data_IF_196955812804
#
_entry.id   IF_196955812804
#
_cell.length_a   1.000
_cell.length_b   1.000
_cell.length_c   1.000
_cell.angle_alpha   90.00
_cell.angle_beta   90.00
_cell.angle_gamma   90.00
#
_symmetry.space_group_name_H-M   'P 1'
#
loop_
_entity.id
_entity.type
_entity.pdbx_description
1 polymer ?
#
# COMPACT_ATOMS: atom_id res chain seq x y z
N UNK A 1 13.48 21.16 -0.37
CA UNK A 1 12.41 21.48 -0.50
C UNK A 1 11.31 20.93 -0.30
N UNK A 2 11.27 19.32 -0.35
CA UNK A 2 10.16 19.10 -0.21
C UNK A 2 9.51 18.74 1.12
N UNK A 3 11.16 17.77 1.92
CA UNK A 3 10.92 16.99 3.11
C UNK A 3 10.66 18.50 4.28
N UNK A 4 10.79 19.48 4.94
CA UNK A 4 9.96 20.51 5.42
C UNK A 4 8.48 20.17 5.58
N UNK A 5 7.93 20.15 4.47
CA UNK A 5 6.50 20.14 4.20
C UNK A 5 5.71 18.69 4.35
N UNK A 6 6.73 18.15 4.55
CA UNK A 6 6.16 16.33 4.85
C UNK A 6 6.19 16.04 6.44
N UNK A 7 7.26 16.32 6.83
CA UNK A 7 7.90 15.97 8.32
C UNK A 7 6.53 16.10 9.12
N UNK A 8 6.14 17.51 9.65
CA UNK A 8 4.88 17.71 10.36
C UNK A 8 4.01 17.42 9.74
N UNK A 9 3.76 16.88 8.77
CA UNK A 9 2.26 15.57 8.73
C UNK A 9 1.97 14.54 9.56
N UNK A 10 3.33 14.04 9.55
CA UNK A 10 3.25 12.73 11.14
C UNK A 10 2.20 11.93 10.07
N UNK A 11 2.78 11.07 9.19
CA UNK A 11 2.30 9.87 8.36
C UNK A 11 2.46 8.93 9.05
N UNK A 12 1.30 7.90 8.92
CA UNK A 12 1.70 6.64 9.91
C UNK A 12 0.80 5.68 8.70
N UNK A 13 1.10 4.30 9.23
CA UNK A 13 0.60 3.14 8.11
C UNK A 13 0.87 1.75 9.13
N UNK A 14 -0.11 1.30 8.66
CA UNK A 14 -0.54 -0.08 9.20
C UNK A 14 -0.41 -1.35 8.42
N UNK A 15 -0.44 -1.13 6.79
CA UNK A 15 0.15 -2.30 6.46
C UNK A 15 1.50 -2.47 6.04
N UNK A 16 2.24 -3.51 5.93
CA UNK A 16 3.37 -3.88 6.15
C UNK A 16 3.82 -3.60 3.96
N UNK A 17 2.98 -3.79 3.78
CA UNK A 17 2.97 -3.49 2.39
C UNK A 17 3.75 -2.06 1.46
N UNK A 18 3.08 -1.17 2.26
CA UNK A 18 3.58 0.38 1.64
C UNK A 18 4.49 0.97 2.90
N UNK A 19 5.63 0.05 3.86
CA UNK A 19 6.42 0.53 4.52
C UNK A 19 7.69 1.21 3.63
N UNK A 20 7.73 0.55 2.64
CA UNK A 20 8.71 1.52 1.62
C UNK A 20 8.47 2.79 1.26
N UNK A 21 7.14 3.11 1.17
CA UNK A 21 6.83 4.27 1.09
C UNK A 21 7.55 4.82 2.28
N UNK A 22 7.09 4.29 3.64
CA UNK A 22 7.54 5.34 4.71
C UNK A 22 9.02 5.58 5.01
N UNK A 23 9.78 4.57 4.86
CA UNK A 23 11.59 4.76 4.43
C UNK A 23 11.55 5.57 3.31
N UNK A 24 10.88 5.35 2.44
CA UNK A 24 11.08 6.86 1.41
C UNK A 24 11.31 8.21 2.25
N UNK A 25 10.02 8.59 2.64
CA UNK A 25 9.88 9.53 3.87
C UNK A 25 11.06 9.69 4.65
N UNK A 26 11.79 8.89 5.37
CA UNK A 26 12.90 8.89 5.93
C UNK A 26 13.95 9.22 5.17
N UNK A 27 14.27 8.23 4.42
CA UNK A 27 15.30 8.45 3.71
C UNK A 27 15.32 10.23 2.79
N UNK A 28 13.86 10.78 2.68
CA UNK A 28 14.06 12.40 2.21
C UNK A 28 14.34 13.41 3.26
N UNK A 29 13.78 12.64 4.31
CA UNK A 29 13.76 13.96 5.64
C UNK A 29 15.32 13.58 6.20
N UNK A 30 16.08 12.78 6.20
CA UNK A 30 17.68 12.77 6.07
C UNK A 30 18.45 13.06 5.48
N UNK A 31 17.90 13.30 3.88
CA UNK A 31 19.00 14.32 2.86
C UNK A 31 18.35 15.66 2.34
N UNK A 32 17.28 16.26 2.98
CA UNK A 32 16.58 17.71 3.12
C UNK A 32 17.55 18.29 2.92
N UNK A 33 18.81 19.02 3.47
CA UNK A 33 19.85 19.99 3.74
C UNK A 33 20.96 19.40 2.76
N UNK A 34 21.33 18.20 2.60
CA UNK A 34 22.42 17.75 1.53
C UNK A 34 22.41 18.78 0.38
N UNK A 35 23.53 19.16 -0.61
CA UNK A 35 23.42 19.80 -1.32
C UNK A 35 22.31 19.19 -2.69
N UNK A 36 21.51 19.88 -3.79
CA UNK A 36 21.44 19.01 -4.83
C UNK A 36 22.28 18.22 -6.08
N UNK A 37 23.27 18.95 -6.05
CA UNK A 37 24.27 18.01 -6.44
C UNK A 37 24.81 16.81 -6.18
N UNK A 38 24.68 16.41 -5.03
CA UNK A 38 25.23 15.33 -4.13
C UNK A 38 24.27 14.28 -4.85
N UNK A 39 24.20 13.38 -6.40
CA UNK A 39 23.59 12.77 -7.40
C UNK A 39 23.37 11.30 -6.73
N UNK A 40 24.41 10.99 -5.59
CA UNK A 40 23.69 9.88 -4.98
C UNK A 40 23.51 9.92 -3.42
N UNK A 41 23.01 8.76 -3.44
CA UNK A 41 22.59 8.05 -1.71
C UNK A 41 24.09 7.13 -1.35
N UNK A 42 24.35 7.55 -0.02
CA UNK A 42 25.64 7.32 0.34
C UNK A 42 25.21 5.55 0.73
N UNK A 43 26.60 5.11 0.55
CA UNK A 43 26.71 3.21 0.09
C UNK A 43 26.30 2.12 1.18
N UNK A 44 25.43 3.14 2.56
CA UNK A 44 25.57 2.32 3.68
C UNK A 44 23.72 2.16 3.53
N UNK A 45 22.93 3.20 2.84
CA UNK A 45 22.19 3.80 2.72
C UNK A 45 20.64 2.51 2.01
N UNK A 46 19.62 1.88 2.56
CA UNK A 46 18.44 1.01 2.05
C UNK A 46 17.87 2.37 1.23
N UNK A 47 17.80 1.73 -0.07
CA UNK A 47 16.81 2.87 -0.97
C UNK A 47 15.73 1.95 -1.38
N UNK A 48 14.59 2.05 -1.16
CA UNK A 48 13.27 1.68 -1.78
C UNK A 48 13.37 2.12 -2.57
N UNK A 49 13.31 0.61 -3.38
CA UNK A 49 12.84 0.78 -5.01
C UNK A 49 11.24 0.42 -5.28
N UNK A 50 11.22 -1.12 -4.68
CA UNK A 50 9.66 -1.77 -4.69
C UNK A 50 8.54 -0.66 -4.20
N UNK A 51 7.59 -0.64 -4.61
CA UNK A 51 6.55 0.17 -4.22
C UNK A 51 6.73 1.64 -4.32
N UNK A 52 8.18 2.18 -4.61
CA UNK A 52 8.16 3.53 -4.69
C UNK A 52 8.31 3.71 -6.03
N UNK A 53 8.96 3.52 -6.27
CA UNK A 53 9.21 3.29 -8.04
C UNK A 53 8.77 2.97 -8.69
N UNK A 54 7.60 3.36 -9.46
CA UNK A 54 7.27 2.28 -10.78
C UNK A 54 7.82 2.04 -11.64
N UNK A 55 7.47 0.56 -12.40
CA UNK A 55 8.85 -0.09 -13.29
C UNK A 55 9.33 0.92 -14.49
N UNK A 56 8.24 1.63 -15.16
CA UNK A 56 8.08 2.19 -16.19
C UNK A 56 9.39 3.43 -15.75
N UNK A 57 9.67 3.84 -14.87
CA UNK A 57 10.72 4.78 -14.29
C UNK A 57 11.65 4.67 -13.67
N UNK A 58 11.90 3.00 -13.69
CA UNK A 58 13.52 2.34 -13.08
C UNK A 58 14.44 3.21 -13.97
N UNK A 59 14.49 3.20 -15.45
CA UNK A 59 15.67 3.58 -15.83
C UNK A 59 15.44 4.83 -16.25
N UNK A 60 15.13 5.96 -15.58
CA UNK A 60 15.48 6.94 -15.19
C UNK A 60 15.77 7.18 -13.97
N UNK A 61 15.99 6.24 -12.75
CA UNK A 61 15.97 6.24 -11.28
C UNK A 61 17.71 5.30 -11.03
N UNK A 62 17.54 4.87 -12.16
CA UNK A 62 19.12 4.04 -11.72
C UNK A 62 20.23 4.76 -13.07
N UNK A 63 21.43 4.45 -12.51
CA UNK A 63 22.53 4.61 -13.67
C UNK A 63 23.14 3.56 -14.65
N UNK A 64 23.84 4.13 -15.28
CA UNK A 64 24.36 3.08 -15.89
C UNK A 64 25.14 1.52 -15.19
N UNK A 65 25.11 1.42 -14.07
CA UNK A 65 25.88 0.64 -13.45
C UNK A 65 24.75 0.18 -12.24
N UNK A 66 23.84 0.46 -12.12
CA UNK A 66 22.99 0.12 -11.48
C UNK A 66 22.90 0.99 -10.21
N UNK A 67 23.50 2.27 -9.93
CA UNK A 67 23.09 2.80 -8.54
C UNK A 67 22.01 3.66 -8.72
N UNK A 68 20.89 3.80 -7.64
CA UNK A 68 19.94 4.82 -7.49
C UNK A 68 20.45 6.02 -7.80
N UNK A 69 20.28 7.04 -8.80
CA UNK A 69 20.14 8.21 -8.41
C UNK A 69 19.31 9.04 -7.54
N UNK A 70 19.69 10.20 -6.60
CA UNK A 70 18.80 10.81 -5.79
C UNK A 70 17.74 11.75 -6.53
N UNK A 71 17.61 12.21 -7.34
CA UNK A 71 17.26 13.36 -7.36
C UNK A 71 15.47 12.80 -8.24
N UNK A 72 15.86 11.63 -9.38
CA UNK A 72 15.11 10.94 -9.62
C UNK A 72 14.15 10.31 -8.63
N UNK A 73 14.84 9.47 -7.82
CA UNK A 73 14.39 8.67 -6.66
C UNK A 73 13.61 9.75 -5.53
N UNK A 74 13.57 10.83 -5.36
CA UNK A 74 13.01 11.50 -4.21
C UNK A 74 11.67 11.94 -5.13
N UNK A 75 11.51 12.45 -6.37
CA UNK A 75 10.24 12.38 -7.12
C UNK A 75 9.69 11.48 -7.40
N UNK A 76 9.50 10.20 -6.76
CA UNK A 76 8.95 9.23 -6.70
C UNK A 76 8.37 9.12 -5.62
N UNK A 77 8.93 8.85 -4.22
CA UNK A 77 8.42 9.12 -3.35
C UNK A 77 7.11 9.90 -2.88
N UNK A 78 6.76 11.29 -3.12
CA UNK A 78 6.17 12.05 -3.03
C UNK A 78 4.60 11.34 -4.00
N UNK A 79 5.04 10.90 -5.28
CA UNK A 79 3.91 10.01 -6.20
C UNK A 79 3.34 8.85 -5.47
N UNK A 80 4.19 8.17 -5.05
CA UNK A 80 4.05 7.07 -4.41
C UNK A 80 2.89 6.63 -3.06
N UNK A 81 3.73 7.86 -2.27
CA UNK A 81 2.64 8.62 -1.06
C UNK A 81 1.20 8.90 -0.96
N UNK A 82 1.56 9.72 -2.81
CA UNK A 82 -0.19 9.99 -3.09
C UNK A 82 -0.90 8.98 -2.95
N UNK A 83 -0.70 8.02 -3.52
CA UNK A 83 -1.07 7.10 -4.34
C UNK A 83 -1.80 6.13 -2.94
N UNK A 84 -0.43 5.78 -2.06
CA UNK A 84 -0.93 5.07 -1.00
C UNK A 84 -1.87 5.71 0.13
N UNK A 85 -2.02 7.41 0.08
CA UNK A 85 -2.67 7.85 0.95
C UNK A 85 -4.46 7.65 0.16
N UNK A 86 -4.16 8.06 -1.08
CA UNK A 86 -5.49 7.79 -1.47
C UNK A 86 -6.17 6.91 -1.25
N UNK A 87 -5.62 5.05 -1.08
CA UNK A 87 -5.85 4.21 -0.87
C UNK A 87 -6.24 3.93 0.75
N UNK A 88 -6.08 4.98 1.24
CA UNK A 88 -5.75 4.98 2.95
C UNK A 88 -4.97 3.98 3.44
N UNK A 89 -3.96 3.18 3.03
CA UNK A 89 -2.79 2.60 3.49
C UNK A 89 -1.87 3.44 4.40
N UNK A 90 -1.75 4.27 4.02
CA UNK A 90 -1.18 5.43 4.69
C UNK A 90 -2.05 6.63 5.01
N UNK A 91 -1.65 7.15 6.20
CA UNK A 91 -3.31 8.05 7.05
C UNK A 91 -1.98 9.65 7.91
N UNK A 92 -2.86 10.32 7.91
CA UNK A 92 -2.23 11.21 9.08
C UNK A 92 -2.83 11.30 10.26
N UNK A 93 -2.46 11.06 11.40
CA UNK A 93 -3.20 10.99 12.41
C UNK A 93 -4.57 12.32 13.05
N UNK A 94 -3.57 13.49 12.56
CA UNK A 94 -4.60 14.80 12.69
C UNK A 94 -5.02 15.11 11.43
N UNK A 95 -5.68 14.51 10.27
CA UNK A 95 -6.08 14.58 9.21
C UNK A 95 -7.50 14.48 9.08
N UNK A 96 -8.31 15.45 8.29
CA UNK A 96 -9.55 15.29 8.34
C UNK A 96 -10.36 14.04 7.55
N UNK A 97 -10.14 13.80 6.19
CA UNK A 97 -10.23 13.04 5.25
C UNK A 97 -9.52 11.89 4.95
N UNK A 98 -7.75 12.23 5.53
CA UNK A 98 -6.76 11.40 5.68
C UNK A 98 -6.45 11.09 6.68
N UNK A 99 -7.67 10.75 7.75
CA UNK A 99 -7.61 10.03 9.05
C UNK A 99 -7.11 8.49 9.06
N UNK A 100 -6.79 8.00 10.18
CA UNK A 100 -7.07 6.78 10.06
C UNK A 100 -8.33 6.02 9.45
N UNK A 101 -8.04 5.32 8.91
CA UNK A 101 -9.56 4.35 8.64
C UNK A 101 -10.65 3.82 9.64
N UNK A 102 -10.00 3.29 10.84
CA UNK A 102 -10.79 2.76 12.00
C UNK A 102 -11.32 3.72 12.64
N UNK A 103 -10.86 5.23 12.56
CA UNK A 103 -11.51 6.16 12.83
C UNK A 103 -12.85 6.87 12.48
N UNK A 104 -13.13 6.12 11.50
CA UNK A 104 -14.25 6.48 10.31
C UNK A 104 -15.74 5.46 11.09
N UNK A 105 -15.11 4.78 11.97
CA UNK A 105 -16.10 3.46 12.34
C UNK A 105 -17.18 4.68 13.80
N UNK A 106 -18.36 4.55 13.35
CA UNK A 106 -18.79 5.00 15.12
C UNK A 106 -18.00 4.47 16.23
N UNK A 107 -18.31 5.04 17.53
CA UNK A 107 -17.97 4.55 18.58
C UNK A 107 -18.38 3.28 19.32
N UNK A 108 -19.63 3.42 19.13
CA UNK A 108 -20.32 2.17 19.48
C UNK A 108 -20.27 0.97 18.76
N UNK A 109 -19.69 1.01 17.05
CA UNK A 109 -19.60 0.51 15.45
C UNK A 109 -19.66 -1.13 16.58
N UNK A 110 -18.56 -1.68 17.38
CA UNK A 110 -18.59 -3.14 17.60
C UNK A 110 -19.97 -3.24 18.50
N UNK A 111 -20.61 -3.03 19.66
CA UNK A 111 -21.43 -2.78 20.23
C UNK A 111 -23.05 -3.00 20.27
N UNK A 112 -22.93 -1.90 18.63
CA UNK A 112 -24.15 -1.69 17.86
C UNK A 112 -23.90 -2.40 16.52
N UNK A 113 -23.51 -3.44 16.06
CA UNK A 113 -22.83 -3.91 15.07
C UNK A 113 -24.09 -4.21 13.59
N UNK A 114 -25.12 -5.43 14.61
CA UNK A 114 -26.44 -5.70 14.11
C UNK A 114 -27.13 -4.39 13.39
N UNK A 115 -27.46 -3.13 14.31
CA UNK A 115 -28.23 -2.06 14.11
C UNK A 115 -27.49 -1.36 12.87
N UNK A 116 -26.06 -0.89 12.72
CA UNK A 116 -25.68 -0.23 11.54
C UNK A 116 -25.42 -0.63 10.66
N UNK A 117 -25.32 -2.73 10.25
CA UNK A 117 -25.51 -3.42 9.50
C UNK A 117 -26.99 -3.47 8.38
N UNK A 118 -28.08 -3.66 9.68
CA UNK A 118 -29.24 -3.31 8.91
C UNK A 118 -29.60 -2.14 8.25
N UNK A 119 -29.11 -0.89 8.82
CA UNK A 119 -29.10 0.34 8.27
C UNK A 119 -28.79 0.83 6.49
N UNK A 120 -27.23 0.37 6.59
CA UNK A 120 -26.77 0.30 5.23
C UNK A 120 -27.36 -1.00 4.47
N UNK A 121 -28.58 -1.92 4.88
CA UNK A 121 -29.24 -3.00 4.00
C UNK A 121 -27.86 -4.57 3.85
N UNK A 122 -27.06 -4.32 4.74
CA UNK A 122 -25.99 -4.99 4.54
C UNK A 122 -26.07 -6.56 5.30
N UNK A 123 -25.47 -7.70 4.92
CA UNK A 123 -25.86 -8.72 5.90
C UNK A 123 -24.12 -8.59 6.45
N UNK A 124 -24.31 -9.37 7.82
CA UNK A 124 -23.54 -9.07 8.83
C UNK A 124 -22.08 -10.34 8.48
N UNK A 125 -22.57 -11.27 8.63
CA UNK A 125 -21.82 -12.40 8.83
C UNK A 125 -22.05 -13.89 7.04
N UNK A 126 -23.08 -13.83 6.48
CA UNK A 126 -23.36 -14.80 5.83
C UNK A 126 -23.21 -14.27 4.61
N UNK A 127 -22.77 -13.32 4.08
CA UNK A 127 -21.83 -12.69 2.95
C UNK A 127 -20.10 -13.10 3.38
N UNK A 128 -19.74 -13.06 4.28
CA UNK A 128 -18.22 -13.29 4.57
C UNK A 128 -18.02 -14.59 4.45
N UNK A 129 -19.28 -15.63 5.40
CA UNK A 129 -19.23 -17.07 5.32
C UNK A 129 -19.01 -17.55 3.77
N UNK A 130 -20.46 -17.30 3.41
CA UNK A 130 -20.35 -17.74 1.39
C UNK A 130 -19.31 -17.74 1.01
N UNK A 131 -18.39 -16.40 1.21
CA UNK A 131 -17.02 -15.87 0.19
C UNK A 131 -15.90 -17.22 0.55
N UNK A 132 -15.83 -16.84 2.08
CA UNK A 132 -14.86 -18.30 2.28
C UNK A 132 -15.24 -19.51 1.71
N UNK A 133 -16.46 -20.03 1.92
CA UNK A 133 -16.78 -21.12 1.31
C UNK A 133 -16.16 -21.09 0.03
N UNK A 134 -16.82 -20.50 -1.26
CA UNK A 134 -16.36 -20.10 -2.19
C UNK A 134 -14.73 -20.42 -2.65
N UNK A 135 -14.05 -19.53 -1.86
CA UNK A 135 -12.80 -19.35 -1.93
C UNK A 135 -12.17 -20.54 -1.66
N UNK A 136 -12.40 -21.93 -0.52
CA UNK A 136 -11.83 -22.79 -0.21
C UNK A 136 -12.30 -24.11 -1.66
N UNK A 137 -13.89 -24.01 -1.53
CA UNK A 137 -14.48 -24.59 -2.79
C UNK A 137 -13.55 -24.63 -4.31
N UNK A 138 -13.54 -23.60 -4.66
CA UNK A 138 -12.56 -23.54 -5.94
C UNK A 138 -11.18 -24.32 -6.36
N UNK A 139 -10.54 -23.97 -5.35
CA UNK A 139 -8.93 -24.65 -5.50
C UNK A 139 -9.36 -26.14 -5.26
N UNK A 140 -10.21 -26.52 -4.54
CA UNK A 140 -10.40 -27.66 -4.23
C UNK A 140 -11.05 -28.93 -5.53
N UNK A 141 -11.74 -28.08 -6.10
CA UNK A 141 -12.53 -28.64 -6.97
C UNK A 141 -11.43 -28.51 -8.24
N UNK A 142 -10.50 -27.58 -8.26
CA UNK A 142 -9.68 -27.67 -9.62
C UNK A 142 -8.25 -28.63 -8.92
N UNK A 143 -8.13 -28.85 -7.46
CA UNK A 143 -7.69 -29.57 -7.48
C UNK A 143 -7.86 -31.54 -7.95
N UNK A 144 -9.29 -31.33 -7.52
CA UNK A 144 -10.43 -33.01 -7.83
C UNK A 144 -10.41 -33.17 -9.59
N UNK A 145 -10.69 -31.76 -10.28
CA UNK A 145 -10.67 -31.77 -11.49
C UNK A 145 -9.50 -32.00 -12.16
N UNK A 146 -8.31 -31.99 -11.78
CA UNK A 146 -6.55 -31.94 -12.50
C UNK A 146 -6.24 -33.88 -12.12
N UNK A 147 -7.08 -34.41 -10.77
CA UNK A 147 -6.44 -35.46 -10.35
C UNK A 147 -7.34 -36.60 -11.30
N UNK A 148 -8.63 -36.37 -11.47
CA UNK A 148 -9.49 -37.03 -12.08
C UNK A 148 -9.41 -36.77 -13.62
N UNK A 149 -8.27 -35.95 -14.29
CA UNK A 149 -8.68 -35.15 -15.54
C UNK A 149 -9.98 -35.28 -16.35
N UNK A 150 -10.73 -34.77 -15.38
CA UNK A 150 -11.67 -34.06 -16.07
C UNK A 150 -11.73 -32.24 -16.22
N UNK A 151 -10.54 -31.83 -15.56
CA UNK A 151 -10.23 -29.96 -16.19
C UNK A 151 -10.31 -29.92 -17.48
N UNK A 152 -11.20 -28.62 -17.53
CA UNK A 152 -11.16 -28.21 -19.04
C UNK A 152 -12.28 -28.96 -20.02
N UNK A 153 -12.86 -30.15 -19.57
CA UNK A 153 -13.86 -30.74 -19.93
C UNK A 153 -15.00 -29.32 -20.15
N UNK A 154 -15.30 -28.86 -20.86
CA UNK A 154 -17.16 -28.49 -21.10
C UNK A 154 -17.71 -29.31 -21.14
N UNK A 155 -18.60 -30.27 -20.86
CA UNK A 155 -19.86 -30.45 -20.91
C UNK A 155 -20.83 -29.92 -21.85
N UNK A 156 -20.87 -30.16 -23.12
CA UNK A 156 -21.77 -29.78 -23.88
C UNK A 156 -23.13 -30.10 -23.72
#
# INVERSE_FOLDING_TARGET
MLPPLLNPLGFKCKNMAYWPVMDGLVLLAKYADVDSKTRFYDAGDVVPMDGVVLRDWREAVLDDKGKVQRIPHELCVPVALRGATRRREIYVEAGRRWCHPEDDLPGDFESARTVHYVAIRQPEDQFVSGLKQRMTDGPDRLSAALANGSAGRQAG
#
